data_IF_349638210330
#
_entry.id   IF_349638210330
#
_cell.length_a   1.000
_cell.length_b   1.000
_cell.length_c   1.000
_cell.angle_alpha   90.00
_cell.angle_beta   90.00
_cell.angle_gamma   90.00
#
_symmetry.space_group_name_H-M   'P 1'
#
loop_
_entity.id
_entity.type
_entity.pdbx_description
1 polymer ?
#
# COMPACT_ATOMS: atom_id res chain seq x y z
N UNK A 1 19.24 5.60 -31.36
CA UNK A 1 18.91 4.61 -29.80
C UNK A 1 17.76 4.16 -30.37
N UNK A 2 17.47 2.72 -30.43
CA UNK A 2 15.64 1.99 -30.62
C UNK A 2 14.94 1.59 -29.00
N UNK A 3 13.93 2.79 -29.43
CA UNK A 3 12.73 3.12 -28.19
C UNK A 3 12.55 1.58 -27.88
N UNK A 4 12.60 1.25 -26.49
CA UNK A 4 12.52 0.07 -26.00
C UNK A 4 10.58 -0.31 -26.11
N UNK A 5 10.55 -1.10 -26.40
CA UNK A 5 8.79 -1.09 -26.73
C UNK A 5 8.21 -1.62 -25.52
N UNK A 6 6.70 -0.86 -24.92
CA UNK A 6 6.34 -0.10 -23.86
C UNK A 6 5.95 -2.21 -23.25
N UNK A 7 6.39 -2.45 -22.34
CA UNK A 7 6.35 -4.15 -21.77
C UNK A 7 4.33 -3.97 -21.82
N UNK A 8 3.87 -4.69 -22.38
CA UNK A 8 2.24 -4.70 -21.99
C UNK A 8 2.24 -6.02 -20.92
N UNK A 9 2.18 -5.46 -19.43
CA UNK A 9 1.50 -6.60 -19.01
C UNK A 9 0.19 -6.75 -18.88
N UNK A 10 0.27 -8.54 -18.40
CA UNK A 10 -0.83 -9.11 -18.33
C UNK A 10 -1.63 -8.75 -17.15
N UNK A 11 -3.07 -7.51 -17.39
CA UNK A 11 -3.59 -7.74 -16.06
C UNK A 11 -4.00 -9.11 -15.74
N UNK A 12 -2.89 -9.20 -14.30
CA UNK A 12 -3.85 -10.44 -13.58
C UNK A 12 -4.80 -10.88 -12.79
N UNK A 13 -5.58 -10.02 -13.16
CA UNK A 13 -6.91 -9.72 -12.08
C UNK A 13 -7.93 -10.46 -12.63
N UNK A 14 -8.81 -11.28 -11.68
CA UNK A 14 -9.61 -12.57 -12.35
C UNK A 14 -10.89 -11.46 -13.15
N UNK A 15 -11.45 -12.12 -13.89
CA UNK A 15 -12.96 -11.62 -14.85
C UNK A 15 -13.87 -10.97 -13.38
N UNK A 16 -14.29 -11.74 -12.61
CA UNK A 16 -14.85 -11.14 -11.42
C UNK A 16 -14.60 -9.67 -10.58
N UNK A 17 -13.53 -9.76 -10.13
CA UNK A 17 -13.26 -9.30 -9.37
C UNK A 17 -12.95 -7.77 -10.47
N UNK A 18 -12.67 -7.90 -11.50
CA UNK A 18 -12.98 -6.77 -12.11
C UNK A 18 -14.32 -6.02 -12.41
N UNK A 19 -15.22 -6.90 -12.56
CA UNK A 19 -16.21 -6.68 -12.25
C UNK A 19 -17.15 -6.16 -11.25
N UNK A 20 -16.25 -6.70 -9.85
CA UNK A 20 -16.48 -6.16 -8.57
C UNK A 20 -15.95 -4.50 -8.58
N UNK A 21 -14.86 -4.51 -8.92
CA UNK A 21 -14.06 -3.50 -8.91
C UNK A 21 -14.98 -2.26 -9.46
N UNK A 22 -15.70 -2.36 -10.33
CA UNK A 22 -16.80 -1.31 -11.19
C UNK A 22 -17.90 -1.14 -9.96
N UNK A 23 -18.46 -1.69 -9.54
CA UNK A 23 -19.77 -1.74 -8.86
C UNK A 23 -18.66 -0.67 -7.29
N UNK A 24 -17.53 -0.89 -6.79
CA UNK A 24 -17.01 -0.44 -5.92
C UNK A 24 -16.64 0.93 -6.59
N UNK A 25 -16.41 1.33 -7.42
CA UNK A 25 -15.84 2.45 -7.80
C UNK A 25 -16.55 3.65 -7.87
N UNK A 26 -18.22 3.54 -7.87
CA UNK A 26 -19.13 4.28 -7.46
C UNK A 26 -19.47 4.86 -5.61
N UNK A 27 -18.40 4.06 -4.99
CA UNK A 27 -18.30 4.76 -3.42
C UNK A 27 -17.06 5.53 -3.36
N UNK A 28 -16.19 5.25 -4.30
CA UNK A 28 -14.55 5.88 -4.64
C UNK A 28 -14.40 6.80 -5.85
N UNK A 29 -14.65 8.16 -5.87
CA UNK A 29 -13.90 8.88 -6.62
C UNK A 29 -12.64 8.64 -7.18
N UNK A 30 -12.39 8.96 -8.44
CA UNK A 30 -11.05 8.88 -8.94
C UNK A 30 -9.88 10.06 -8.46
N UNK A 31 -9.47 9.45 -7.85
CA UNK A 31 -7.98 10.91 -7.21
C UNK A 31 -7.11 11.43 -8.77
N UNK A 32 -6.64 12.21 -8.62
CA UNK A 32 -6.27 13.29 -9.46
C UNK A 32 -4.42 12.39 -8.94
N UNK A 33 -3.55 11.70 -9.70
CA UNK A 33 -2.46 11.34 -9.64
C UNK A 33 -1.33 12.16 -9.70
N UNK A 34 -0.62 12.83 -9.12
CA UNK A 34 0.48 13.63 -9.28
C UNK A 34 2.31 12.87 -9.08
N UNK A 35 2.72 12.79 -10.16
CA UNK A 35 4.00 12.24 -9.89
C UNK A 35 5.49 13.28 -10.06
N UNK A 36 6.17 13.85 -8.76
CA UNK A 36 6.87 14.83 -8.57
C UNK A 36 8.39 14.73 -9.96
N UNK A 37 8.34 12.96 -10.13
CA UNK A 37 9.27 12.86 -10.60
C UNK A 37 8.87 11.51 -11.59
N UNK A 38 9.95 10.74 -11.85
CA UNK A 38 8.72 9.32 -12.98
C UNK A 38 7.78 8.32 -12.21
N UNK A 39 7.05 7.75 -12.84
CA UNK A 39 5.90 7.10 -12.01
C UNK A 39 6.65 5.46 -12.36
N UNK A 40 5.69 4.93 -10.94
CA UNK A 40 6.04 3.95 -10.79
C UNK A 40 6.12 2.64 -11.99
N UNK A 41 7.08 1.96 -12.69
CA UNK A 41 7.36 1.04 -13.95
C UNK A 41 6.80 -0.23 -13.04
N UNK A 42 7.81 -0.82 -12.56
CA UNK A 42 7.94 -2.18 -11.84
C UNK A 42 9.03 -2.13 -10.63
N UNK A 43 8.75 -3.27 -9.89
CA UNK A 43 9.45 -3.47 -8.74
C UNK A 43 9.62 -2.33 -7.86
N UNK A 44 9.13 -1.20 -7.45
CA UNK A 44 9.00 -0.13 -6.68
C UNK A 44 8.47 -0.89 -4.82
N UNK A 45 8.95 0.04 -4.85
CA UNK A 45 8.28 -0.22 -3.13
C UNK A 45 7.93 1.21 -2.76
N UNK A 46 6.65 1.54 -2.59
CA UNK A 46 5.60 2.71 -2.70
C UNK A 46 5.26 2.57 -1.21
N UNK A 47 5.56 3.54 -0.12
CA UNK A 47 5.04 3.95 1.18
C UNK A 47 4.40 4.87 1.03
N UNK A 48 3.40 4.71 1.79
CA UNK A 48 1.93 5.97 1.97
C UNK A 48 1.42 5.74 3.27
N UNK A 49 0.82 7.04 3.38
CA UNK A 49 -0.06 7.47 4.60
C UNK A 49 -1.41 6.92 4.50
N UNK A 50 -1.91 5.84 5.83
CA UNK A 50 -2.65 4.81 5.71
C UNK A 50 -4.35 5.62 6.15
N UNK A 51 -4.54 6.29 4.96
CA UNK A 51 -5.98 6.74 5.63
C UNK A 51 -7.56 6.04 5.59
N UNK A 52 -7.97 5.35 6.63
CA UNK A 52 -8.03 4.24 6.90
C UNK A 52 -8.58 3.12 5.19
N UNK A 53 -9.90 2.92 4.83
CA UNK A 53 -10.02 2.26 3.94
C UNK A 53 -9.55 3.16 2.50
N UNK A 54 -9.58 4.43 2.50
CA UNK A 54 -9.65 5.96 1.34
C UNK A 54 -8.22 5.12 0.32
N UNK A 55 -7.19 5.42 1.14
CA UNK A 55 -5.94 5.39 0.32
C UNK A 55 -5.81 4.06 -0.68
N UNK A 56 -5.66 2.93 0.40
CA UNK A 56 -5.87 1.60 -0.22
C UNK A 56 -6.61 1.34 -0.85
N UNK A 57 -7.90 1.47 -0.97
CA UNK A 57 -9.08 1.55 -2.52
C UNK A 57 -8.65 2.59 -3.54
N UNK A 58 -8.43 3.78 -3.09
CA UNK A 58 -7.82 4.79 -4.66
C UNK A 58 -6.57 3.96 -5.04
N UNK A 59 -5.85 3.26 -4.61
CA UNK A 59 -4.56 3.00 -5.42
C UNK A 59 -4.91 1.66 -6.12
N UNK A 60 -6.06 0.69 -5.53
CA UNK A 60 -6.13 -0.36 -5.73
C UNK A 60 -7.10 -0.25 -7.19
N UNK A 61 -8.27 0.89 -6.96
CA UNK A 61 -9.30 0.81 -8.21
C UNK A 61 -8.38 1.51 -9.27
N UNK A 62 -8.13 2.74 -9.01
CA UNK A 62 -7.03 3.97 -10.04
C UNK A 62 -5.99 4.02 -10.08
N UNK A 63 -4.61 3.45 -9.90
CA UNK A 63 -3.19 3.43 -9.63
C UNK A 63 -3.16 3.17 -11.59
N UNK A 64 -2.35 3.87 -11.99
CA UNK A 64 -1.94 3.76 -13.14
C UNK A 64 -0.74 2.97 -13.76
N UNK A 65 -0.75 2.27 -12.42
CA UNK A 65 0.65 1.17 -12.26
C UNK A 65 0.21 -0.40 -11.69
N UNK A 66 0.65 -1.51 -12.36
CA UNK A 66 0.42 -2.71 -11.64
C UNK A 66 1.43 -3.08 -10.11
N UNK A 67 0.20 -3.54 -9.51
CA UNK A 67 0.68 -3.43 -7.70
C UNK A 67 -0.06 -4.08 -7.11
N UNK A 68 0.91 -4.57 -5.63
CA UNK A 68 0.22 -5.49 -5.04
C UNK A 68 0.71 -4.87 -3.39
N UNK A 69 -0.32 -5.53 -2.64
CA UNK A 69 -0.05 -4.41 -0.80
C UNK A 69 0.19 -5.11 0.22
N UNK A 70 0.96 -5.11 0.69
CA UNK A 70 0.72 -5.39 2.28
C UNK A 70 -0.53 -5.33 2.94
N UNK A 71 -0.90 -6.39 3.08
CA UNK A 71 -1.87 -6.25 4.46
C UNK A 71 -1.96 -7.62 5.33
N UNK A 72 -2.81 -7.00 6.96
CA UNK A 72 -2.42 -7.89 7.79
C UNK A 72 -3.24 -9.65 7.27
N UNK A 73 -2.12 -10.49 7.69
CA UNK A 73 -2.81 -11.95 7.54
C UNK A 73 -3.81 -12.28 7.88
N UNK A 74 -4.70 -11.69 8.70
CA UNK A 74 -6.05 -11.78 8.98
C UNK A 74 -6.79 -11.63 7.57
N UNK A 75 -7.00 -10.71 7.15
CA UNK A 75 -7.39 -10.80 5.84
C UNK A 75 -7.59 -11.91 4.52
N UNK A 76 -6.18 -12.48 4.38
CA UNK A 76 -6.39 -13.72 4.14
C UNK A 76 -6.50 -14.95 4.41
N UNK A 77 -6.72 -15.06 5.65
CA UNK A 77 -7.01 -15.97 6.31
C UNK A 77 -7.96 -17.00 6.53
N UNK A 78 -8.97 -16.18 6.01
CA UNK A 78 -10.67 -16.86 5.24
C UNK A 78 -11.44 -16.65 6.49
N UNK A 79 -13.19 -16.51 5.65
CA UNK A 79 -14.21 -15.66 6.54
C UNK A 79 -14.15 -15.72 7.41
N UNK A 80 -14.10 -16.99 8.54
CA UNK A 80 -13.76 -16.57 10.25
C UNK A 80 -12.86 -16.04 10.92
N UNK A 81 -11.67 -15.84 10.32
CA UNK A 81 -10.30 -15.22 10.99
C UNK A 81 -10.71 -13.62 10.69
N UNK A 82 -11.19 -13.17 9.05
CA UNK A 82 -11.46 -12.06 8.71
C UNK A 82 -12.77 -11.09 9.68
N UNK A 83 -13.79 -12.35 9.96
CA UNK A 83 -15.09 -11.87 10.28
C UNK A 83 -14.66 -11.34 12.25
N UNK A 84 -13.65 -12.01 12.56
CA UNK A 84 -13.14 -11.77 13.84
C UNK A 84 -12.18 -10.63 14.42
N UNK A 85 -11.52 -10.45 13.17
CA UNK A 85 -10.64 -9.57 13.48
C UNK A 85 -11.01 -8.11 12.56
N UNK A 86 -12.42 -8.33 11.85
CA UNK A 86 -13.08 -7.47 11.87
C UNK A 86 -14.03 -6.79 12.42
N UNK A 87 -14.54 -7.13 13.64
CA UNK A 87 -15.92 -7.29 14.65
C UNK A 87 -15.17 -7.10 15.95
N UNK A 88 -13.81 -7.22 16.10
CA UNK A 88 -12.94 -7.42 17.35
C UNK A 88 -12.58 -6.23 17.41
N UNK A 89 -11.07 -6.46 16.19
CA UNK A 89 -10.47 -5.32 16.65
C UNK A 89 -10.40 -4.17 15.50
N UNK A 90 -10.92 -4.04 14.43
CA UNK A 90 -11.55 -3.30 13.53
C UNK A 90 -12.20 -1.97 14.07
N UNK A 91 -13.91 -2.79 13.98
CA UNK A 91 -14.88 -1.85 14.36
C UNK A 91 -14.58 -1.75 15.52
N UNK A 92 -14.56 -2.68 16.78
CA UNK A 92 -14.87 -2.42 18.35
C UNK A 92 -13.99 -1.53 18.63
N UNK A 93 -12.20 -2.27 18.46
CA UNK A 93 -11.44 -1.27 19.02
C UNK A 93 -10.70 -0.23 18.39
N UNK A 94 -10.39 -0.43 17.31
CA UNK A 94 -10.06 1.16 16.56
C UNK A 94 -10.95 2.34 16.19
N UNK A 95 -12.68 1.82 16.14
CA UNK A 95 -13.31 2.16 15.62
C UNK A 95 -14.41 2.73 16.81
N UNK A 96 -14.41 2.24 17.55
CA UNK A 96 -15.39 2.61 18.85
C UNK A 96 -16.29 2.19 19.09
N UNK A 97 -16.88 1.21 18.06
CA UNK A 97 -18.35 0.57 17.67
C UNK A 97 -18.84 -0.23 18.91
N UNK A 98 -19.93 -0.12 19.37
CA UNK A 98 -20.83 -1.57 20.10
C UNK A 98 -20.05 -2.59 19.47
N UNK A 99 -20.09 -3.74 20.14
CA UNK A 99 -19.12 -5.04 19.76
C UNK A 99 -20.12 -6.16 19.44
N UNK A 100 -21.95 -5.83 19.97
CA UNK A 100 -22.98 -6.16 19.68
C UNK A 100 -23.06 -5.83 18.25
N UNK A 101 -23.19 -4.36 17.42
CA UNK A 101 -23.30 -4.02 16.51
C UNK A 101 -22.38 -4.31 15.51
N UNK A 102 -20.95 -3.99 15.75
CA UNK A 102 -19.80 -4.56 15.03
C UNK A 102 -20.06 -5.89 14.26
N UNK A 103 -20.25 -7.16 15.42
CA UNK A 103 -20.74 -8.32 14.87
C UNK A 103 -21.89 -8.47 13.70
N UNK A 104 -22.86 -7.93 14.19
CA UNK A 104 -23.60 -7.79 13.37
C UNK A 104 -24.06 -7.48 11.93
N UNK A 105 -22.68 -6.42 11.91
CA UNK A 105 -22.39 -5.61 10.67
C UNK A 105 -21.98 -6.24 9.94
N UNK A 106 -20.13 -7.09 10.48
CA UNK A 106 -19.74 -8.10 10.21
C UNK A 106 -20.41 -9.34 10.03
N UNK A 107 -20.94 -9.99 10.27
CA UNK A 107 -21.80 -11.16 9.99
C UNK A 107 -22.09 -10.59 8.12
N UNK A 108 -22.92 -9.58 8.22
CA UNK A 108 -23.79 -9.61 6.71
C UNK A 108 -22.47 -8.95 5.86
N UNK A 109 -21.36 -8.19 6.35
CA UNK A 109 -20.88 -7.57 5.03
C UNK A 109 -19.33 -8.83 5.07
N UNK A 110 -18.82 -9.57 6.12
CA UNK A 110 -17.33 -10.28 5.82
C UNK A 110 -17.84 -10.96 4.88
N UNK A 111 -18.57 -11.66 4.07
CA UNK A 111 -18.79 -12.60 2.83
C UNK A 111 -18.10 -11.90 1.55
N UNK A 112 -19.05 -10.73 1.58
CA UNK A 112 -18.65 -9.63 0.30
C UNK A 112 -17.15 -9.02 0.49
N UNK A 113 -16.60 -9.00 1.58
CA UNK A 113 -15.44 -8.42 2.21
C UNK A 113 -14.31 -9.68 1.52
N UNK A 114 -14.54 -10.86 2.39
CA UNK A 114 -13.59 -12.28 1.87
C UNK A 114 -13.64 -12.02 0.34
N UNK A 115 -14.55 -12.14 -0.35
CA UNK A 115 -14.25 -11.86 -1.71
C UNK A 115 -13.31 -11.25 -2.76
N UNK A 116 -13.74 -9.76 -2.18
CA UNK A 116 -12.95 -8.57 -2.08
C UNK A 116 -11.42 -9.09 -1.99
N UNK A 117 -10.84 -9.46 -0.72
CA UNK A 117 -9.95 -9.34 -0.72
C UNK A 117 -8.99 -10.88 -1.65
N UNK A 118 -10.02 -11.76 -1.68
CA UNK A 118 -9.58 -12.61 -2.24
C UNK A 118 -9.23 -12.53 -3.94
N UNK A 119 -9.67 -11.36 -4.52
CA UNK A 119 -9.47 -10.95 -5.93
C UNK A 119 -8.35 -9.64 -5.66
N UNK A 120 -7.69 -9.27 -4.60
CA UNK A 120 -6.92 -8.31 -4.11
C UNK A 120 -6.24 -8.93 -4.40
N UNK A 121 -5.60 -9.99 -3.86
CA UNK A 121 -3.95 -10.70 -4.21
C UNK A 121 -3.16 -9.87 -3.25
N UNK A 122 -3.48 -9.25 -1.78
CA UNK A 122 -2.79 -9.22 -0.80
C UNK A 122 -1.43 -9.67 -0.64
N UNK A 123 -0.12 -9.20 -0.02
CA UNK A 123 0.68 -10.37 0.44
C UNK A 123 0.43 -10.24 2.25
N UNK A 124 0.33 -11.39 2.38
CA UNK A 124 -0.02 -11.21 4.26
C UNK A 124 1.63 -10.76 4.93
N UNK A 125 0.58 -10.12 5.45
CA UNK A 125 2.60 -9.62 6.68
C UNK A 125 2.23 -10.17 8.05
N UNK A 126 3.33 -10.47 8.79
CA UNK A 126 3.36 -11.22 9.45
C UNK A 126 4.61 -10.36 10.58
N UNK A 127 4.12 -10.16 12.08
CA UNK A 127 5.19 -9.59 13.00
C UNK A 127 6.05 -10.46 13.93
N UNK A 128 6.16 -11.59 13.14
CA UNK A 128 7.24 -12.85 13.29
C UNK A 128 7.97 -13.48 12.97
N UNK A 129 8.38 -15.03 12.93
CA UNK A 129 9.26 -15.77 11.74
C UNK A 129 8.62 -15.76 10.53
N UNK A 130 7.71 -15.63 10.45
CA UNK A 130 6.87 -15.74 9.21
C UNK A 130 6.57 -14.83 8.37
N UNK A 131 7.62 -13.65 8.65
CA UNK A 131 7.51 -12.16 7.93
C UNK A 131 8.74 -12.76 6.63
N UNK A 132 9.16 -13.50 7.21
CA UNK A 132 10.18 -14.50 5.84
C UNK A 132 9.03 -14.53 4.66
N UNK A 133 7.90 -15.12 4.50
CA UNK A 133 6.83 -15.12 3.68
C UNK A 133 6.25 -14.46 2.94
N UNK A 134 6.10 -12.79 3.69
CA UNK A 134 6.11 -11.73 3.25
C UNK A 134 7.07 -11.11 1.81
N UNK A 135 8.61 -11.75 2.45
CA UNK A 135 9.45 -11.29 1.67
C UNK A 135 9.43 -12.47 0.35
N UNK A 136 9.19 -13.59 0.66
CA UNK A 136 9.33 -14.06 -0.76
C UNK A 136 7.97 -13.94 -1.35
N UNK A 137 6.72 -13.82 -0.80
CA UNK A 137 5.80 -13.53 -1.89
C UNK A 137 5.99 -12.01 -2.74
N UNK A 138 6.91 -10.87 -1.91
CA UNK A 138 7.03 -10.07 -2.40
C UNK A 138 7.95 -9.73 -3.88
N UNK A 139 8.74 -10.73 -3.24
CA UNK A 139 10.07 -11.34 -4.51
C UNK A 139 9.35 -11.49 -5.66
N UNK A 140 8.39 -12.92 -5.54
CA UNK A 140 7.30 -13.27 -6.50
C UNK A 140 6.27 -12.26 -6.91
N UNK A 141 6.16 -11.29 -6.42
CA UNK A 141 5.19 -10.02 -7.13
C UNK A 141 6.19 -9.62 -7.89
N UNK A 142 7.83 -8.86 -7.43
CA UNK A 142 8.56 -8.32 -8.31
C UNK A 142 8.90 -8.93 -9.35
N UNK A 143 9.16 -10.29 -9.35
CA UNK A 143 9.24 -11.25 -10.92
C UNK A 143 7.98 -11.12 -12.07
N UNK A 144 7.20 -11.26 -10.85
CA UNK A 144 5.76 -10.74 -11.59
C UNK A 144 5.63 -9.32 -12.36
N UNK A 145 6.45 -8.02 -12.16
CA UNK A 145 6.64 -6.97 -12.79
C UNK A 145 5.71 -6.27 -11.62
N UNK A 146 5.10 -6.09 -10.20
CA UNK A 146 4.30 -5.88 -9.50
C UNK A 146 5.14 -5.02 -8.42
N UNK A 147 4.60 -4.04 -8.40
CA UNK A 147 4.63 -2.90 -7.60
C UNK A 147 4.25 -3.12 -5.93
N UNK A 148 5.00 -2.83 -5.11
CA UNK A 148 5.09 -3.50 -4.10
C UNK A 148 4.44 -2.35 -2.92
N UNK A 149 2.88 -1.76 -2.59
CA UNK A 149 2.25 -0.96 -1.61
C UNK A 149 2.56 -1.32 -0.14
N UNK A 150 3.24 -0.40 0.49
CA UNK A 150 2.54 -0.83 1.71
C UNK A 150 2.07 0.61 2.77
N UNK A 151 1.72 0.41 3.40
CA UNK A 151 1.52 1.59 4.64
C UNK A 151 1.99 1.31 5.51
N UNK A 152 3.43 1.44 5.61
CA UNK A 152 3.91 1.20 7.19
C UNK A 152 3.61 2.12 8.00
N UNK A 153 2.85 2.72 8.44
CA UNK A 153 2.43 3.73 9.36
C UNK A 153 2.50 3.31 10.86
N UNK A 154 3.01 4.14 11.88
CA UNK A 154 3.00 3.56 13.11
C UNK A 154 1.82 4.42 13.64
N UNK A 155 0.59 4.11 13.53
CA UNK A 155 -0.36 4.36 14.10
C UNK A 155 -1.43 3.81 15.78
N UNK A 156 -0.24 3.84 16.19
CA UNK A 156 -0.95 3.60 17.58
C UNK A 156 -2.22 4.49 18.70
N UNK A 157 -2.04 5.58 17.63
CA UNK A 157 -3.36 6.76 17.71
C UNK A 157 -4.04 7.22 16.96
N UNK A 158 -4.21 5.89 16.14
CA UNK A 158 -4.92 6.39 14.87
C UNK A 158 -4.16 7.03 13.90
N UNK A 159 -5.28 7.54 12.75
CA UNK A 159 -4.62 7.72 11.52
C UNK A 159 -4.21 9.40 11.74
N UNK A 160 -3.19 10.37 11.56
CA UNK A 160 -3.12 11.37 11.62
C UNK A 160 -2.55 12.01 10.45
N UNK A 161 -2.78 13.19 10.48
CA UNK A 161 -2.13 14.06 8.87
C UNK A 161 -0.85 14.07 8.87
N UNK A 162 -0.32 13.90 10.01
CA UNK A 162 2.16 14.15 10.13
C UNK A 162 1.68 12.97 10.93
N UNK A 163 2.38 11.96 9.66
CA UNK A 163 3.36 10.71 9.87
C UNK A 163 4.12 10.61 11.26
N UNK A 164 4.31 9.68 12.50
CA UNK A 164 5.41 9.91 13.41
C UNK A 164 6.15 9.06 13.00
N UNK A 165 6.11 8.08 12.54
CA UNK A 165 6.91 7.08 11.89
C UNK A 165 6.53 5.86 10.59
N UNK A 166 7.50 5.06 10.45
CA UNK A 166 7.38 4.38 9.79
C UNK A 166 7.72 2.52 10.27
N UNK A 167 7.03 1.76 10.30
CA UNK A 167 7.53 0.18 10.40
C UNK A 167 8.80 0.46 9.62
N UNK A 168 9.68 -0.41 9.89
CA UNK A 168 10.72 -0.94 9.04
C UNK A 168 11.08 -2.10 8.63
N UNK A 169 9.93 -2.84 8.15
CA UNK A 169 9.61 -4.13 7.62
C UNK A 169 9.81 -4.14 6.41
N UNK A 170 9.51 -2.60 5.40
CA UNK A 170 10.15 -2.56 4.29
C UNK A 170 11.49 -2.69 3.46
N UNK A 171 12.51 -2.13 4.35
CA UNK A 171 13.94 -2.12 4.55
C UNK A 171 14.24 -3.08 4.12
N UNK A 172 13.47 -4.28 5.01
CA UNK A 172 14.44 -5.44 5.18
C UNK A 172 13.71 -6.48 3.75
N UNK A 173 12.91 -6.15 2.73
CA UNK A 173 12.54 -6.33 1.65
C UNK A 173 13.53 -5.86 1.12
N UNK A 174 13.98 -4.46 0.64
CA UNK A 174 14.37 -3.67 0.21
C UNK A 174 16.06 -4.83 0.11
N UNK A 175 16.32 -4.58 0.93
CA UNK A 175 17.53 -5.22 1.42
C UNK A 175 18.08 -6.66 0.58
N UNK A 176 17.03 -7.28 0.90
CA UNK A 176 16.92 -8.26 0.53
C UNK A 176 16.54 -8.94 -1.19
N UNK A 177 15.56 -8.01 -1.75
CA UNK A 177 15.94 -7.53 -3.06
C UNK A 177 16.79 -7.28 -3.76
N UNK A 178 17.47 -6.37 -2.87
CA UNK A 178 19.37 -6.28 -3.24
C UNK A 178 19.95 -7.33 -3.17
N UNK A 179 19.83 -7.79 -2.67
CA UNK A 179 21.17 -9.25 -2.00
C UNK A 179 20.17 -9.82 -3.50
N UNK A 180 19.22 -10.28 -4.31
CA UNK A 180 19.10 -10.68 -5.25
C UNK A 180 18.78 -10.07 -6.52
N UNK A 181 19.42 -9.03 -6.75
CA UNK A 181 19.92 -8.66 -8.00
C UNK A 181 18.75 -7.22 -8.34
N UNK A 182 17.89 -7.29 -7.42
CA UNK A 182 16.63 -6.23 -7.78
C UNK A 182 17.08 -5.09 -6.64
N UNK A 183 17.88 -4.10 -7.42
CA UNK A 183 17.66 -2.47 -6.98
C UNK A 183 16.18 -1.78 -6.74
N UNK A 184 15.65 -1.61 -5.83
CA UNK A 184 13.89 -1.02 -6.09
C UNK A 184 14.55 0.18 -6.25
N UNK A 185 13.26 0.72 -6.73
CA UNK A 185 12.59 2.21 -5.92
C UNK A 185 11.98 2.37 -5.11
N UNK A 186 12.34 3.27 -4.30
CA UNK A 186 11.33 3.78 -3.16
C UNK A 186 11.14 4.57 -3.52
N UNK A 187 9.63 4.68 -3.46
CA UNK A 187 8.55 6.03 -3.37
C UNK A 187 8.12 6.54 -2.20
N UNK A 188 8.29 7.36 -1.62
CA UNK A 188 7.34 7.90 -0.89
C UNK A 188 5.65 8.67 -1.38
N UNK A 189 4.61 8.14 -0.59
CA UNK A 189 3.58 8.77 -1.39
C UNK A 189 2.54 9.41 -0.33
N UNK A 190 2.06 10.08 -0.74
CA UNK A 190 0.75 10.85 0.30
C UNK A 190 -0.21 11.06 -0.31
N UNK A 191 -1.57 10.41 0.21
CA UNK A 191 -2.75 10.86 -0.25
C UNK A 191 -3.59 12.02 0.12
N UNK A 192 -3.52 12.96 0.03
CA UNK A 192 -5.05 14.31 0.53
C UNK A 192 -6.34 13.56 0.29
N UNK A 193 -7.01 13.20 1.57
CA UNK A 193 -7.96 12.89 1.60
C UNK A 193 -8.89 14.12 0.95
N UNK A 194 -8.91 15.26 1.37
CA UNK A 194 -10.09 16.58 1.38
C UNK A 194 -9.83 16.73 -0.37
N UNK A 195 -8.43 16.91 -1.02
CA UNK A 195 -8.77 17.18 -2.42
C UNK A 195 -8.36 15.94 -3.08
N UNK A 196 -8.77 14.59 -2.70
CA UNK A 196 -8.28 13.50 -4.07
C UNK A 196 -7.58 13.68 -4.96
N UNK A 197 -6.03 13.97 -4.17
CA UNK A 197 -5.13 14.03 -4.40
C UNK A 197 -4.25 13.26 -3.86
N UNK A 198 -3.23 12.01 -5.05
CA UNK A 198 -2.61 10.97 -4.84
C UNK A 198 -1.16 11.99 -5.28
N UNK A 199 -0.26 12.00 -3.96
CA UNK A 199 1.10 12.72 -4.36
C UNK A 199 2.40 11.30 -4.41
N UNK A 200 3.15 11.50 -5.57
CA UNK A 200 4.01 10.53 -5.25
C UNK A 200 5.23 11.34 -5.56
N UNK A 201 6.92 11.51 -4.76
CA UNK A 201 7.57 12.11 -4.74
C UNK A 201 8.47 11.32 -5.38
N UNK A 202 10.25 12.20 -5.92
CA UNK A 202 10.84 11.99 -7.07
C UNK A 202 11.44 9.99 -6.12
N UNK A 203 12.05 8.74 -7.09
CA UNK A 203 11.80 7.71 -6.55
C UNK A 203 13.35 8.00 -5.59
N UNK A 204 13.89 6.98 -5.06
CA UNK A 204 15.08 6.44 -4.91
C UNK A 204 15.54 5.40 -4.60
N UNK A 205 16.23 4.78 -5.56
CA UNK A 205 17.06 3.54 -5.39
C UNK A 205 17.42 3.09 -4.09
N UNK A 206 17.34 1.98 -3.55
CA UNK A 206 17.74 1.81 -2.60
C UNK A 206 19.61 1.79 -2.09
N UNK A 207 19.49 1.37 -2.66
CA UNK A 207 21.18 1.44 -3.11
C UNK A 207 21.91 2.85 -3.04
N UNK A 208 21.26 4.06 -3.42
CA UNK A 208 21.51 5.46 -3.09
C UNK A 208 20.73 5.23 -1.71
N UNK A 209 19.56 5.88 -1.28
CA UNK A 209 19.59 5.50 -0.18
C UNK A 209 19.85 4.78 1.15
N UNK A 210 20.76 3.82 1.01
CA UNK A 210 22.09 3.15 2.05
C UNK A 210 22.83 3.77 2.33
N UNK A 211 23.38 4.66 1.16
CA UNK A 211 24.12 5.82 1.32
C UNK A 211 24.33 6.84 2.16
N UNK A 212 23.40 7.17 2.12
CA UNK A 212 22.64 8.66 2.67
C UNK A 212 22.08 8.36 4.15
N UNK A 213 21.32 7.53 4.50
CA UNK A 213 20.89 6.95 5.31
C UNK A 213 21.12 5.02 5.82
N UNK A 214 21.89 5.09 6.19
CA UNK A 214 22.70 3.23 6.18
C UNK A 214 22.11 2.35 7.25
N UNK A 215 21.30 3.21 7.99
CA UNK A 215 20.45 2.15 8.92
C UNK A 215 19.09 2.05 8.74
N UNK A 216 17.96 0.74 9.18
CA UNK A 216 17.04 1.42 8.60
C UNK A 216 16.12 1.81 9.34
N UNK A 217 16.38 2.64 10.63
CA UNK A 217 15.98 3.56 11.28
C UNK A 217 15.64 4.96 10.80
N UNK A 218 17.26 5.14 10.11
CA UNK A 218 17.59 6.33 8.99
C UNK A 218 16.79 6.57 7.85
N UNK A 219 16.61 5.20 7.29
CA UNK A 219 15.72 5.14 6.13
C UNK A 219 14.50 4.90 5.84
N UNK A 220 14.06 4.84 7.51
CA UNK A 220 12.26 4.98 7.52
C UNK A 220 11.99 6.38 8.24
N UNK A 221 12.95 7.24 8.93
CA UNK A 221 12.92 8.70 9.45
C UNK A 221 12.81 9.21 7.53
N UNK A 222 13.66 8.91 6.68
CA UNK A 222 14.15 9.96 5.67
C UNK A 222 12.77 9.42 5.04
N UNK A 223 12.08 8.47 4.57
CA UNK A 223 11.30 7.93 3.77
C UNK A 223 9.48 8.89 4.67
N UNK A 224 9.58 8.89 6.05
CA UNK A 224 8.69 9.34 6.39
C UNK A 224 8.16 10.86 6.54
N UNK A 225 9.84 11.55 6.79
CA UNK A 225 9.95 13.01 6.55
C UNK A 225 9.27 13.23 4.71
N UNK A 226 9.85 12.89 3.63
CA UNK A 226 9.10 12.84 2.25
C UNK A 226 7.89 12.78 2.63
N UNK A 227 7.10 11.67 3.20
CA UNK A 227 5.57 11.44 3.17
C UNK A 227 4.90 12.94 3.59
N UNK A 228 5.84 13.26 4.69
CA UNK A 228 4.97 14.68 5.66
C UNK A 228 5.17 15.64 5.02
N UNK A 229 6.34 15.66 3.74
CA UNK A 229 6.65 16.80 3.36
C UNK A 229 5.68 17.20 1.71
N UNK A 230 5.18 16.02 1.51
CA UNK A 230 4.26 15.93 0.25
C UNK A 230 2.82 16.18 1.19
N UNK A 231 2.63 15.89 2.34
CA UNK A 231 1.09 16.15 2.97
C UNK A 231 1.24 17.81 2.91
N UNK A 232 2.50 18.69 3.47
CA UNK A 232 2.21 19.61 3.75
C UNK A 232 2.58 20.91 2.17
N UNK A 233 2.54 19.82 0.87
CA UNK A 233 2.60 20.03 -0.14
C UNK A 233 1.41 21.06 -0.57
N UNK A 234 1.48 22.50 -0.97
CA UNK A 234 0.58 23.33 -1.58
C UNK A 234 0.33 22.89 -2.68
N UNK A 235 -0.45 22.13 -3.28
CA UNK A 235 -0.88 21.81 -4.67
C UNK A 235 -1.46 22.68 -5.74
N UNK A 236 -1.44 24.18 -5.47
CA UNK A 236 -1.42 25.62 -6.25
C UNK A 236 0.19 25.65 -6.92
N UNK A 237 0.71 25.61 -6.01
CA UNK A 237 2.82 25.58 -6.20
C UNK A 237 2.90 24.44 -7.39
N UNK A 238 2.03 23.16 -7.57
CA UNK A 238 2.77 22.84 -8.50
C UNK A 238 2.28 22.70 -9.93
N UNK A 239 3.55 23.06 -10.74
CA UNK A 239 2.87 23.51 -12.01
C UNK A 239 2.65 22.35 -12.69
N UNK A 240 1.64 21.84 -13.50
CA UNK A 240 0.65 20.75 -13.89
C UNK A 240 2.11 20.66 -15.64
#
# INVERSE_FOLDING_TARGET
MKKAKPIKFKQKRKRWYRALKRIIKVRYKEPKFIFLGEKPLTNSIILSNHVGTDAPMSLEIYAPFHLRMWGTHEMNSGLRKMYRYQSRVYYHEKKGWNLHLARLFCLLASPLTNLFYKGLRLISTYQDLRFKKTVKESLEAFKDGDNIVIFPEVSDEGYLDELKGFHGGFCILAEIAYKHGIDTYLYASYFKIKEKVYLFDKPILYSELKKIAPTRLEMARYLVDKCNALGKLDLNKIKS
#
